data_IF_430915673024
#
_entry.id   IF_430915673024
#
_cell.length_a   1.000
_cell.length_b   1.000
_cell.length_c   1.000
_cell.angle_alpha   90.00
_cell.angle_beta   90.00
_cell.angle_gamma   90.00
#
_symmetry.space_group_name_H-M   'P 1'
#
loop_
_entity.id
_entity.type
_entity.pdbx_description
1 polymer ?
#
# COMPACT_ATOMS: atom_id res chain seq x y z
N UNK A 1 4.00 -30.72 6.59
CA UNK A 1 2.57 -29.57 7.60
C UNK A 1 2.54 -30.01 9.12
N UNK A 2 2.79 -28.50 10.06
CA UNK A 2 2.70 -28.71 11.23
C UNK A 2 1.13 -29.46 11.50
N UNK A 3 1.38 -30.23 12.58
CA UNK A 3 0.11 -30.93 12.96
C UNK A 3 -0.28 -29.74 14.46
N UNK A 4 -1.22 -29.29 13.57
CA UNK A 4 -1.92 -28.50 14.36
C UNK A 4 -3.49 -28.36 14.66
N UNK A 5 -4.04 -28.19 15.81
CA UNK A 5 -5.40 -27.75 16.25
C UNK A 5 -6.16 -26.93 15.88
N UNK A 6 -5.79 -26.28 14.83
CA UNK A 6 -6.29 -24.94 14.74
C UNK A 6 -7.30 -24.87 13.44
N UNK A 7 -8.40 -24.58 13.48
CA UNK A 7 -9.63 -24.51 12.58
C UNK A 7 -9.18 -24.10 11.98
N UNK A 8 -9.29 -24.27 10.25
CA UNK A 8 -9.36 -23.57 9.16
C UNK A 8 -9.76 -21.78 9.43
N UNK A 9 -8.97 -21.30 8.94
CA UNK A 9 -9.73 -19.83 8.86
C UNK A 9 -9.68 -19.67 7.57
N UNK A 10 -11.17 -19.17 7.24
CA UNK A 10 -11.64 -18.36 6.06
C UNK A 10 -11.86 -17.11 5.56
N UNK A 11 -10.47 -17.20 4.64
CA UNK A 11 -10.06 -15.82 4.22
C UNK A 11 -11.14 -14.64 3.61
N UNK A 12 -11.28 -13.63 4.92
CA UNK A 12 -12.17 -12.50 4.04
C UNK A 12 -10.82 -11.18 3.76
N UNK A 13 -11.48 -10.32 3.20
CA UNK A 13 -10.74 -8.90 3.02
C UNK A 13 -11.53 -8.11 4.06
N UNK A 14 -10.91 -7.76 5.20
CA UNK A 14 -11.03 -6.96 6.03
C UNK A 14 -11.40 -5.64 5.65
N UNK A 15 -10.94 -5.02 4.61
CA UNK A 15 -10.74 -3.63 3.72
C UNK A 15 -12.62 -3.26 2.99
N UNK A 16 -12.97 -5.12 2.33
CA UNK A 16 -14.81 -5.15 1.98
C UNK A 16 -15.37 -4.18 3.07
N UNK A 17 -15.51 -3.02 2.97
CA UNK A 17 -16.09 -1.91 4.20
C UNK A 17 -16.72 -1.25 3.35
N UNK A 18 -17.94 -0.64 3.50
CA UNK A 18 -18.41 0.34 2.32
C UNK A 18 -18.45 1.67 2.42
N UNK A 19 -18.30 2.34 1.64
CA UNK A 19 -17.36 4.05 1.84
C UNK A 19 -17.86 4.61 2.34
N UNK A 20 -19.38 4.64 3.23
CA UNK A 20 -19.84 5.86 3.81
C UNK A 20 -19.04 5.16 5.84
N UNK A 21 -19.26 3.94 5.51
CA UNK A 21 -18.09 3.30 6.82
C UNK A 21 -16.86 3.99 7.04
N UNK A 22 -16.47 3.78 5.89
CA UNK A 22 -14.54 4.02 5.80
C UNK A 22 -14.73 5.49 5.70
N UNK A 23 -15.95 6.12 5.72
CA UNK A 23 -15.85 7.93 6.27
C UNK A 23 -16.06 7.98 7.84
N UNK A 24 -17.20 7.36 8.47
CA UNK A 24 -17.34 7.34 9.84
C UNK A 24 -16.22 7.54 10.71
N UNK A 25 -15.04 6.49 10.24
CA UNK A 25 -13.83 6.64 10.76
C UNK A 25 -13.70 8.08 11.24
N UNK A 26 -13.80 8.78 10.04
CA UNK A 26 -12.55 10.11 10.20
C UNK A 26 -13.37 11.27 11.41
N UNK A 27 -12.17 11.55 12.45
CA UNK A 27 -12.86 12.11 13.41
C UNK A 27 -11.89 13.82 12.93
N UNK A 28 -12.77 14.60 12.92
CA UNK A 28 -12.65 15.76 12.65
C UNK A 28 -11.80 16.97 14.10
N UNK A 29 -11.80 16.15 15.33
CA UNK A 29 -11.10 16.93 16.31
C UNK A 29 -9.55 16.21 16.33
N UNK A 30 -9.67 15.24 15.86
CA UNK A 30 -8.19 14.80 15.19
C UNK A 30 -7.27 14.60 14.36
N UNK A 31 -6.00 15.07 13.90
CA UNK A 31 -5.15 14.68 12.74
C UNK A 31 -5.61 13.51 12.19
N UNK A 32 -5.73 13.74 10.79
CA UNK A 32 -6.22 13.11 9.81
C UNK A 32 -5.71 12.62 8.48
N UNK A 33 -6.07 11.56 8.17
CA UNK A 33 -5.00 10.60 6.85
C UNK A 33 -6.16 10.36 6.51
N UNK A 34 -6.15 10.50 4.73
CA UNK A 34 -6.65 10.13 3.76
C UNK A 34 -5.49 9.17 2.68
N UNK A 35 -5.69 7.87 2.95
CA UNK A 35 -4.90 6.89 1.70
C UNK A 35 -5.59 6.84 0.41
N UNK A 36 -4.99 7.07 -0.92
CA UNK A 36 -5.43 6.60 -2.29
C UNK A 36 -4.40 5.14 -2.26
N UNK A 37 -5.48 4.19 -2.89
CA UNK A 37 -4.78 2.92 -3.88
C UNK A 37 -5.55 2.89 -4.85
N UNK A 38 -5.59 2.36 -6.12
CA UNK A 38 -6.50 2.02 -7.02
C UNK A 38 -7.01 0.80 -6.50
N UNK A 39 -6.45 -0.32 -6.45
CA UNK A 39 -7.50 -1.54 -6.19
C UNK A 39 -7.02 -2.50 -5.00
N UNK A 40 -7.83 -2.50 -3.89
CA UNK A 40 -7.28 -3.12 -2.94
C UNK A 40 -6.76 -4.43 -3.29
N UNK A 41 -6.13 -4.70 -2.08
CA UNK A 41 -5.38 -6.27 -2.62
C UNK A 41 -4.62 -6.60 -1.03
N UNK A 42 -5.11 -8.45 -1.39
CA UNK A 42 -4.06 -8.99 -0.04
C UNK A 42 -2.29 -9.09 0.12
N UNK A 43 -1.82 -7.74 -0.80
CA UNK A 43 -0.46 -7.70 -0.77
C UNK A 43 0.24 -6.63 -0.49
N UNK A 44 0.72 -5.52 -1.28
CA UNK A 44 1.22 -4.24 -1.29
C UNK A 44 -0.27 -3.14 -0.32
N UNK A 45 -1.66 -3.34 -0.58
CA UNK A 45 -2.53 -2.73 0.05
C UNK A 45 -2.50 -2.90 1.46
N UNK A 46 -2.29 -4.65 1.84
CA UNK A 46 -2.57 -4.73 3.51
C UNK A 46 -1.59 -4.49 4.34
N UNK A 47 -0.36 -4.57 3.53
CA UNK A 47 1.12 -3.87 4.45
C UNK A 47 1.56 -2.29 4.32
N UNK A 48 0.42 -1.48 3.35
CA UNK A 48 0.84 -0.35 3.16
C UNK A 48 -0.57 1.06 2.47
N UNK A 49 -1.18 -0.06 3.43
CA UNK A 49 -2.74 0.63 3.44
C UNK A 49 -3.52 0.21 4.67
N UNK A 50 -3.93 -0.63 4.88
CA UNK A 50 -5.06 -1.36 5.85
C UNK A 50 -3.68 -1.39 7.05
N UNK A 51 -2.38 -2.00 7.23
CA UNK A 51 -1.58 -2.12 8.44
C UNK A 51 -1.44 -0.73 8.91
N UNK A 52 -1.15 0.24 8.04
CA UNK A 52 -0.60 1.94 8.47
C UNK A 52 -1.97 2.57 8.81
N UNK A 53 -2.85 2.27 8.08
CA UNK A 53 -4.30 2.95 8.97
C UNK A 53 -4.33 2.13 10.47
N UNK A 54 -4.40 1.17 10.94
CA UNK A 54 -5.05 0.48 12.05
C UNK A 54 -3.65 1.19 12.82
N UNK A 55 -2.11 1.27 13.11
CA UNK A 55 -1.33 1.58 13.57
C UNK A 55 -1.43 3.70 13.85
N UNK A 56 -1.93 4.18 12.71
CA UNK A 56 -2.21 5.25 12.84
C UNK A 56 -3.59 5.55 13.95
N UNK A 57 -4.24 4.82 13.81
CA UNK A 57 -5.65 4.70 14.90
C UNK A 57 -5.05 4.43 16.50
N UNK A 58 -4.14 3.66 16.51
CA UNK A 58 -3.87 2.84 17.45
C UNK A 58 -2.69 4.39 18.40
N UNK A 59 -2.23 5.41 17.60
CA UNK A 59 -2.01 6.65 18.20
C UNK A 59 -3.16 8.00 17.79
N UNK A 60 -4.12 7.79 17.83
CA UNK A 60 -5.33 8.84 17.94
C UNK A 60 -5.03 9.53 16.56
N UNK A 61 -4.77 8.80 15.44
CA UNK A 61 -4.77 9.73 14.33
C UNK A 61 -5.88 9.21 13.57
N UNK A 62 -6.87 9.72 13.21
CA UNK A 62 -8.17 9.15 12.43
C UNK A 62 -7.23 9.22 11.08
N UNK A 63 -7.38 7.83 10.41
CA UNK A 63 -7.40 7.29 9.27
C UNK A 63 -8.47 6.39 8.30
N UNK A 64 -8.50 6.59 6.62
CA UNK A 64 -9.06 5.81 5.65
C UNK A 64 -8.59 5.77 4.68
N UNK A 65 -9.09 5.11 3.57
CA UNK A 65 -8.78 4.73 2.38
C UNK A 65 -9.73 5.30 1.27
N UNK A 66 -9.60 5.53 0.14
CA UNK A 66 -10.05 5.31 -1.55
C UNK A 66 -9.57 4.65 -2.06
N UNK A 67 -10.32 4.27 -3.01
CA UNK A 67 -9.81 3.05 -4.24
C UNK A 67 -10.29 4.18 -5.35
N UNK A 68 -10.04 3.35 -6.29
CA UNK A 68 -10.45 3.65 -7.91
C UNK A 68 -11.59 3.17 -7.48
N UNK A 69 -12.84 2.90 -7.11
CA UNK A 69 -14.45 2.94 -6.67
C UNK A 69 -14.89 4.25 -6.57
N UNK A 70 -14.14 4.82 -5.55
CA UNK A 70 -15.03 6.00 -5.10
C UNK A 70 -13.80 7.11 -5.68
N UNK A 71 -13.44 7.38 -6.87
CA UNK A 71 -12.42 8.16 -7.20
C UNK A 71 -13.32 9.22 -7.80
N UNK A 72 -14.39 9.10 -7.71
CA UNK A 72 -15.34 10.44 -8.10
C UNK A 72 -15.58 11.42 -6.53
N UNK A 73 -15.61 10.94 -5.37
CA UNK A 73 -14.86 11.82 -4.49
C UNK A 73 -13.97 12.52 -3.98
N UNK A 74 -12.95 12.17 -4.60
CA UNK A 74 -11.57 12.37 -4.38
C UNK A 74 -11.33 13.95 -4.06
N UNK A 75 -11.77 14.48 -4.63
CA UNK A 75 -11.61 15.57 -4.00
C UNK A 75 -12.48 16.31 -3.08
N UNK A 76 -13.76 15.36 -2.47
CA UNK A 76 -14.42 15.90 -1.48
C UNK A 76 -13.74 15.59 0.04
N UNK A 77 -12.44 14.58 -0.40
CA UNK A 77 -11.83 13.83 0.87
C UNK A 77 -10.95 14.85 1.11
N UNK A 78 -10.41 15.62 -0.02
CA UNK A 78 -9.00 16.43 0.52
C UNK A 78 -9.55 17.61 1.43
N UNK A 79 -10.84 17.89 1.59
CA UNK A 79 -11.18 18.89 2.11
C UNK A 79 -11.84 18.53 4.04
N UNK A 80 -11.70 16.98 4.19
CA UNK A 80 -11.69 16.39 5.34
C UNK A 80 -10.55 15.25 5.92
N UNK A 81 -9.22 15.74 5.32
CA UNK A 81 -8.09 15.63 5.43
C UNK A 81 -6.97 15.92 5.63
N UNK A 82 -5.86 15.81 6.65
CA UNK A 82 -4.67 17.08 6.67
C UNK A 82 -3.67 15.93 5.42
N UNK A 83 -3.83 14.96 5.63
CA UNK A 83 -2.74 14.50 5.04
C UNK A 83 -3.27 13.51 3.77
N UNK A 84 -2.45 13.46 2.75
CA UNK A 84 -3.16 12.45 1.38
C UNK A 84 -2.09 11.77 1.25
N UNK A 85 -2.21 10.51 1.60
CA UNK A 85 -1.24 9.52 1.19
C UNK A 85 -1.26 8.45 -0.10
N UNK A 86 -0.71 8.69 -1.26
CA UNK A 86 -1.13 8.13 -2.28
C UNK A 86 -0.14 7.09 -2.54
N UNK A 87 -0.57 5.83 -2.10
CA UNK A 87 -0.11 4.21 -2.49
C UNK A 87 0.50 3.77 -3.31
N UNK A 88 1.26 3.95 -4.42
CA UNK A 88 1.31 2.88 -5.77
C UNK A 88 0.39 3.18 -6.86
N UNK A 89 -0.29 4.30 -6.71
CA UNK A 89 -1.43 5.10 -7.64
C UNK A 89 -0.75 5.39 -9.04
N UNK A 90 -0.91 5.02 -10.13
CA UNK A 90 -0.93 5.78 -11.70
C UNK A 90 -1.77 7.13 -11.21
N UNK A 91 -0.91 7.77 -12.30
CA UNK A 91 -1.58 9.31 -12.17
C UNK A 91 -3.00 9.22 -13.41
N UNK A 92 -3.78 10.04 -13.21
CA UNK A 92 -5.09 9.82 -13.57
C UNK A 92 -5.65 11.51 -13.60
N UNK A 93 -6.28 12.07 -14.66
CA UNK A 93 -6.98 13.33 -14.47
C UNK A 93 -7.18 13.76 -12.84
N UNK A 94 -8.26 12.79 -12.34
CA UNK A 94 -8.81 13.19 -11.27
C UNK A 94 -7.86 12.77 -9.70
N UNK A 95 -7.01 11.75 -9.84
CA UNK A 95 -6.11 12.12 -8.56
C UNK A 95 -5.23 13.28 -8.76
N UNK A 96 -4.65 13.92 -9.75
CA UNK A 96 -3.94 15.52 -10.64
C UNK A 96 -4.85 16.42 -9.70
N UNK A 97 -6.04 16.34 -10.17
CA UNK A 97 -6.76 17.37 -9.29
C UNK A 97 -6.95 17.25 -8.01
N UNK A 98 -7.33 16.06 -7.38
CA UNK A 98 -7.11 16.18 -5.84
C UNK A 98 -5.68 16.22 -5.07
N UNK A 99 -4.75 16.11 -5.92
CA UNK A 99 -3.18 16.49 -5.81
C UNK A 99 -3.19 17.85 -5.59
N UNK A 100 -3.85 19.00 -6.39
CA UNK A 100 -3.52 19.97 -6.74
C UNK A 100 -4.39 20.70 -5.97
N UNK A 101 -5.22 20.14 -5.51
CA UNK A 101 -6.30 21.10 -4.87
C UNK A 101 -5.86 20.30 -3.33
N UNK A 102 -5.54 19.63 -2.85
CA UNK A 102 -4.77 19.65 -1.57
C UNK A 102 -3.68 20.03 -1.04
N UNK A 103 -2.64 20.29 -1.82
CA UNK A 103 -1.78 21.52 -2.33
C UNK A 103 -2.14 22.77 -1.86
N UNK A 104 -3.13 23.08 -2.68
CA UNK A 104 -3.93 24.90 -2.86
C UNK A 104 -4.31 24.96 -1.16
N UNK A 105 -4.87 23.83 -0.59
CA UNK A 105 -5.45 24.05 0.45
C UNK A 105 -4.61 24.12 1.68
N UNK A 106 -3.40 23.98 1.29
CA UNK A 106 -2.16 23.79 2.20
C UNK A 106 -1.74 21.97 2.78
N UNK A 107 -2.41 21.96 2.20
CA UNK A 107 -2.84 19.94 3.03
C UNK A 107 -1.55 19.19 2.32
N UNK A 108 -0.53 18.64 3.00
CA UNK A 108 0.69 17.75 2.69
C UNK A 108 0.07 16.99 2.29
N UNK A 109 0.72 16.24 1.10
CA UNK A 109 0.91 14.73 -0.27
C UNK A 109 1.95 14.46 -0.06
N UNK A 110 1.97 12.83 0.26
CA UNK A 110 2.54 11.69 0.47
C UNK A 110 2.08 10.97 -0.69
N UNK A 111 3.47 10.36 -1.46
CA UNK A 111 3.39 9.26 -2.15
C UNK A 111 4.27 8.01 -1.25
N UNK A 112 3.51 7.10 -1.22
CA UNK A 112 3.94 5.70 -0.74
C UNK A 112 4.25 4.72 -1.80
N UNK A 113 5.15 4.68 -2.15
CA UNK A 113 6.30 3.15 -2.95
C UNK A 113 7.09 2.07 -2.09
N UNK A 114 7.05 1.31 -2.21
CA UNK A 114 7.53 -0.48 -1.20
C UNK A 114 8.52 -0.77 -2.44
N UNK A 115 8.30 -0.82 -4.36
CA UNK A 115 9.09 -1.22 -5.15
C UNK A 115 10.12 -0.27 -5.96
N UNK A 116 11.19 -0.69 -7.00
CA UNK A 116 11.56 0.38 -7.63
C UNK A 116 10.89 0.52 -8.95
N UNK A 117 9.36 0.02 -9.29
CA UNK A 117 8.56 0.17 -9.80
C UNK A 117 7.83 2.07 -10.34
N UNK A 118 9.02 2.26 -10.59
CA UNK A 118 9.08 4.00 -11.11
C UNK A 118 10.47 4.49 -11.42
N UNK A 119 11.04 3.48 -11.90
CA UNK A 119 12.18 4.07 -12.60
C UNK A 119 12.43 3.21 -13.81
N UNK A 120 11.71 4.00 -15.45
CA UNK A 120 11.76 3.34 -16.57
C UNK A 120 12.89 2.83 -16.79
N UNK A 121 14.16 2.75 -16.74
CA UNK A 121 15.62 2.75 -17.38
C UNK A 121 15.56 1.12 -16.34
N UNK A 122 15.29 0.78 -15.30
CA UNK A 122 14.67 -0.92 -15.04
C UNK A 122 13.43 -1.67 -15.41
N UNK A 123 13.00 -0.67 -16.51
CA UNK A 123 11.63 -1.58 -17.18
C UNK A 123 12.18 -3.08 -17.15
N UNK A 124 13.50 -3.33 -17.97
CA UNK A 124 13.97 -4.50 -18.92
C UNK A 124 14.26 -5.62 -17.62
N UNK A 125 15.00 -5.06 -16.42
CA UNK A 125 14.74 -6.25 -15.32
C UNK A 125 13.43 -6.81 -15.10
N UNK A 126 12.21 -5.80 -14.71
CA UNK A 126 10.97 -6.46 -14.37
C UNK A 126 10.72 -7.28 -15.27
N UNK A 127 10.41 -6.85 -15.94
CA UNK A 127 9.82 -7.85 -17.19
C UNK A 127 10.83 -9.46 -17.27
N UNK A 128 11.73 -9.27 -17.34
CA UNK A 128 12.13 -10.58 -16.98
C UNK A 128 12.08 -11.27 -15.75
N UNK A 129 12.14 -10.77 -14.74
CA UNK A 129 12.08 -11.13 -13.35
C UNK A 129 10.56 -11.75 -13.33
N UNK A 130 9.58 -10.92 -13.86
CA UNK A 130 8.39 -11.23 -14.29
C UNK A 130 7.79 -12.76 -15.23
N UNK A 131 8.99 -12.84 -15.75
CA UNK A 131 8.80 -14.08 -16.97
C UNK A 131 7.79 -13.55 -17.94
N UNK A 132 7.73 -12.07 -18.14
CA UNK A 132 7.16 -12.11 -19.18
C UNK A 132 7.46 -11.83 -20.70
N UNK A 133 6.73 -11.60 -21.86
CA UNK A 133 6.85 -12.13 -23.23
C UNK A 133 7.53 -10.50 -23.78
N UNK A 134 8.76 -10.74 -24.05
CA UNK A 134 9.79 -9.53 -24.18
C UNK A 134 9.61 -9.17 -25.50
N UNK A 135 9.25 -10.32 -26.29
CA UNK A 135 9.05 -10.00 -28.28
C UNK A 135 7.75 -9.34 -28.13
N UNK A 136 6.86 -9.35 -27.28
CA UNK A 136 5.44 -8.51 -27.57
C UNK A 136 5.60 -6.91 -27.31
N UNK A 137 5.16 -6.22 -28.07
CA UNK A 137 5.49 -4.36 -27.89
C UNK A 137 4.02 -4.22 -26.87
N UNK A 138 3.33 -4.66 -26.91
CA UNK A 138 2.10 -4.36 -25.82
C UNK A 138 2.40 -4.31 -24.08
N UNK A 139 3.16 -5.44 -24.22
CA UNK A 139 4.06 -5.45 -23.32
C UNK A 139 4.73 -4.93 -22.56
N UNK A 140 5.60 -3.99 -23.57
CA UNK A 140 6.23 -2.89 -23.43
C UNK A 140 5.70 -1.63 -22.79
N UNK A 141 4.82 -1.09 -24.19
CA UNK A 141 3.76 -0.39 -23.40
C UNK A 141 3.21 0.01 -22.59
N UNK A 142 2.68 -1.40 -22.10
CA UNK A 142 2.11 -1.26 -20.87
C UNK A 142 2.95 -1.29 -19.44
N UNK A 143 4.02 -1.79 -19.17
CA UNK A 143 5.03 -1.45 -18.25
C UNK A 143 5.57 -0.24 -18.18
N UNK A 144 6.24 0.43 -19.46
CA UNK A 144 6.25 1.64 -19.28
C UNK A 144 5.34 2.41 -19.25
N UNK A 145 4.28 2.19 -19.58
CA UNK A 145 2.77 3.47 -19.34
C UNK A 145 2.64 3.40 -18.00
N UNK A 146 2.95 2.15 -17.12
CA UNK A 146 2.39 1.68 -15.75
C UNK A 146 4.11 2.61 -15.07
N UNK A 147 4.94 2.51 -14.98
CA UNK A 147 5.87 2.38 -14.44
C UNK A 147 5.92 4.53 -14.52
N UNK A 148 5.64 4.88 -15.84
CA UNK A 148 5.56 6.52 -15.81
C UNK A 148 4.83 7.13 -15.02
N UNK A 149 3.09 6.63 -14.99
CA UNK A 149 2.67 7.30 -14.93
C UNK A 149 2.56 7.22 -13.12
N UNK A 150 2.74 6.04 -12.19
CA UNK A 150 3.49 6.10 -11.19
C UNK A 150 4.39 7.21 -10.53
N UNK A 151 5.68 7.01 -11.83
CA UNK A 151 6.51 8.10 -11.41
C UNK A 151 6.16 9.62 -11.70
N UNK A 152 4.99 10.22 -12.63
CA UNK A 152 4.34 11.21 -12.93
C UNK A 152 3.13 11.75 -11.38
N UNK A 153 3.01 10.94 -11.12
CA UNK A 153 2.28 10.89 -9.41
C UNK A 153 3.07 11.35 -8.20
N UNK A 154 4.16 10.86 -8.51
CA UNK A 154 5.34 11.06 -7.55
C UNK A 154 5.67 12.02 -7.38
N UNK A 155 6.09 12.25 -8.98
CA UNK A 155 6.30 13.74 -9.38
C UNK A 155 5.53 15.03 -8.63
N UNK A 156 4.08 14.88 -8.22
CA UNK A 156 3.27 15.64 -7.75
C UNK A 156 3.08 15.65 -6.12
N UNK A 157 3.65 14.79 -5.64
CA UNK A 157 3.96 14.62 -4.24
C UNK A 157 4.76 15.35 -3.88
N UNK A 158 4.75 16.02 -2.38
CA UNK A 158 5.53 17.11 -1.87
C UNK A 158 6.11 15.81 -1.22
N UNK A 159 6.46 14.89 -0.39
CA UNK A 159 7.41 13.84 -0.18
C UNK A 159 6.93 12.46 0.01
N UNK A 160 7.95 11.70 -0.16
CA UNK A 160 7.74 10.07 -0.77
C UNK A 160 8.04 9.50 1.12
N UNK A 161 7.17 8.21 0.72
CA UNK A 161 6.95 7.34 1.60
C UNK A 161 7.78 6.10 1.31
N UNK A 162 8.85 5.33 1.59
CA UNK A 162 9.54 3.81 1.44
C UNK A 162 9.36 3.28 2.30
N UNK A 163 9.61 1.61 2.09
CA UNK A 163 10.21 0.83 2.85
C UNK A 163 11.39 0.16 3.44
N UNK A 164 12.48 0.74 2.55
CA UNK A 164 13.99 0.70 3.32
C UNK A 164 14.79 1.67 3.00
N UNK A 165 16.00 1.95 2.95
CA UNK A 165 17.02 2.68 2.78
C UNK A 165 17.68 2.82 1.52
N UNK A 166 18.07 1.92 0.55
CA UNK A 166 17.88 1.57 -0.49
C UNK A 166 17.34 2.25 -1.78
N UNK A 167 15.77 1.47 -1.51
CA UNK A 167 14.66 2.00 -1.94
C UNK A 167 14.77 4.06 -2.14
N UNK A 168 14.98 4.22 -0.89
CA UNK A 168 15.21 5.71 -0.46
C UNK A 168 16.16 6.73 -1.28
N UNK A 169 17.19 5.69 -0.83
CA UNK A 169 18.42 6.33 -1.99
C UNK A 169 18.10 6.18 -3.52
N UNK A 170 17.19 5.44 -3.77
CA UNK A 170 17.16 5.28 -5.27
C UNK A 170 16.25 6.52 -5.56
N UNK A 171 14.83 6.36 -4.32
CA UNK A 171 14.12 8.18 -4.79
C UNK A 171 15.16 9.26 -4.87
N UNK A 172 16.12 9.57 -4.08
CA UNK A 172 16.68 10.51 -4.00
C UNK A 172 17.18 10.84 -5.08
N UNK A 173 18.09 9.92 -5.80
CA UNK A 173 18.71 9.92 -7.14
C UNK A 173 17.95 10.42 -8.08
N UNK A 174 16.45 10.31 -8.50
CA UNK A 174 15.65 10.65 -9.33
C UNK A 174 14.88 11.99 -9.05
N UNK A 175 14.78 12.04 -7.61
CA UNK A 175 13.60 13.35 -6.66
C UNK A 175 14.01 13.69 -5.77
N UNK A 176 14.70 15.42 -6.24
CA UNK A 176 15.08 15.53 -4.89
C UNK A 176 13.85 16.36 -3.80
N UNK A 177 13.44 15.43 -3.14
CA UNK A 177 11.97 15.55 -2.48
C UNK A 177 12.78 14.58 -0.97
N UNK A 178 11.96 15.01 -0.07
CA UNK A 178 12.15 14.48 1.48
C UNK A 178 11.86 12.78 1.04
N UNK A 179 12.40 11.85 1.80
CA UNK A 179 11.78 10.25 1.87
C UNK A 179 12.18 10.08 2.95
N UNK A 180 11.19 9.68 3.54
CA UNK A 180 10.74 8.84 5.34
C UNK A 180 10.71 7.13 4.74
N UNK A 181 11.24 6.60 5.40
CA UNK A 181 11.54 5.28 5.47
C UNK A 181 10.76 4.43 6.47
N UNK A 182 9.92 3.76 6.44
CA UNK A 182 8.43 3.17 7.33
C UNK A 182 8.65 1.66 6.52
N UNK A 183 9.31 0.68 7.27
CA UNK A 183 9.55 -0.72 6.78
C UNK A 183 8.09 -1.18 6.90
N UNK A 184 8.13 -2.48 6.29
CA UNK A 184 6.92 -3.35 6.55
C UNK A 184 6.63 -4.02 7.57
N UNK A 185 5.46 -3.92 8.00
CA UNK A 185 5.47 -4.52 9.56
C UNK A 185 3.78 -5.63 9.59
N UNK A 186 3.89 -6.28 10.48
CA UNK A 186 2.45 -6.99 10.40
C UNK A 186 1.81 -6.07 11.70
N UNK A 187 0.18 -6.29 11.39
CA UNK A 187 -0.43 -5.90 12.51
C UNK A 187 -1.08 -6.76 13.43
N UNK A 188 -1.87 -6.17 13.97
CA UNK A 188 -2.16 -6.92 15.59
C UNK A 188 -2.43 -8.06 14.90
N UNK A 189 -3.80 -8.07 14.11
CA UNK A 189 -4.76 -9.04 14.13
C UNK A 189 -3.69 -10.52 13.32
N UNK A 190 -2.78 -9.74 12.19
CA UNK A 190 -1.64 -11.07 11.87
C UNK A 190 -0.57 -11.86 13.06
N UNK A 191 -0.21 -10.67 14.30
CA UNK A 191 0.51 -11.32 15.17
C UNK A 191 -0.22 -11.83 15.67
N UNK A 192 -1.38 -12.06 16.21
CA UNK A 192 -2.51 -12.87 17.03
C UNK A 192 -2.85 -14.13 16.28
N UNK A 193 -3.12 -13.95 15.14
CA UNK A 193 -2.50 -15.57 14.56
C UNK A 193 -1.75 -16.09 14.72
N UNK A 194 -0.26 -15.52 14.20
CA UNK A 194 0.95 -15.84 13.99
C UNK A 194 1.58 -16.65 15.62
N UNK A 195 1.33 -15.73 16.50
CA UNK A 195 1.03 -16.50 17.85
C UNK A 195 0.55 -18.00 18.18
N UNK A 196 -0.91 -17.74 18.25
CA UNK A 196 -1.89 -18.56 18.23
C UNK A 196 -1.27 -19.78 17.36
N UNK A 197 -0.49 -19.82 15.92
CA UNK A 197 0.02 -20.68 15.67
C UNK A 197 1.01 -21.83 16.14
N UNK A 198 2.47 -20.36 16.43
CA UNK A 198 3.19 -20.76 17.05
C UNK A 198 3.35 -21.70 18.57
N UNK A 199 2.34 -21.17 19.41
CA UNK A 199 1.98 -21.21 20.63
C UNK A 199 1.95 -23.08 20.37
N UNK A 200 0.94 -23.23 19.94
CA UNK A 200 0.90 -24.87 19.22
C UNK A 200 1.77 -25.78 18.54
N UNK A 201 2.71 -24.94 17.43
CA UNK A 201 3.77 -26.33 16.99
C UNK A 201 4.69 -26.03 18.23
N UNK A 202 4.81 -24.93 19.36
CA UNK A 202 5.88 -25.50 20.67
C UNK A 202 5.00 -26.26 21.16
N UNK A 203 3.64 -26.04 21.80
CA UNK A 203 3.24 -27.01 23.29
C UNK A 203 3.11 -28.86 21.95
N UNK A 204 3.43 -28.81 20.85
CA UNK A 204 3.20 -30.45 20.03
C UNK A 204 4.69 -30.65 19.63
N UNK A 205 5.75 -29.82 19.91
CA UNK A 205 7.67 -30.57 19.95
C UNK A 205 7.56 -29.96 18.37
N UNK A 206 6.72 -29.26 17.65
CA UNK A 206 7.09 -29.14 16.11
C UNK A 206 7.10 -30.39 15.38
N UNK A 207 5.77 -31.14 15.93
CA UNK A 207 5.91 -32.27 14.94
C UNK A 207 4.91 -32.07 13.72
N UNK A 208 5.23 -32.70 12.99
CA UNK A 208 4.72 -32.95 11.57
C UNK A 208 4.15 -34.21 10.69
N UNK A 209 3.19 -33.95 9.92
CA UNK A 209 2.09 -34.75 9.51
C UNK A 209 3.14 -35.05 7.86
N UNK A 210 4.51 -34.82 7.77
CA UNK A 210 5.51 -35.46 6.75
C UNK A 210 4.83 -35.04 4.98
N UNK A 211 3.93 -34.35 4.88
CA UNK A 211 3.44 -33.72 3.96
C UNK A 211 4.14 -32.22 3.72
N UNK A 212 4.70 -31.78 2.37
CA UNK A 212 5.10 -30.82 1.96
C UNK A 212 4.26 -29.71 1.30
N UNK A 213 4.19 -28.05 2.00
CA UNK A 213 3.16 -28.04 1.77
C UNK A 213 4.06 -25.96 1.21
N UNK A 214 3.39 -26.27 -0.33
CA UNK A 214 4.63 -25.21 -1.08
C UNK A 214 3.11 -24.37 -1.69
N UNK A 215 3.28 -23.11 -0.98
CA UNK A 215 2.31 -21.86 -0.93
C UNK A 215 3.24 -20.63 -1.69
N UNK A 216 2.47 -19.65 -2.11
CA UNK A 216 2.77 -18.11 -2.30
C UNK A 216 2.13 -17.53 -1.22
#
# INVERSE_FOLDING_TARGET
MFNLDIPSIAYTDPWKIPLIERLSALNYDQPSVVYYYDFPDNSTFRYRVYNMIQALKSINVSATFLSYKDQNYLEDFVDCADILVVCRARYTHKLNRAIVKAKNKGKTVFFDIDDLVFVPSLTHFILDTLDQDLENPKVWDFWFGYIGRQFATMELCERVITTNKYLAKMIQKYLHKPVMVIPNFLNNEQLNISDQIFKQKVQRGFSRNNKITLGY
#
